data_IF_413204992284
#
_entry.id   IF_413204992284
#
_cell.length_a   1.000
_cell.length_b   1.000
_cell.length_c   1.000
_cell.angle_alpha   90.00
_cell.angle_beta   90.00
_cell.angle_gamma   90.00
#
_symmetry.space_group_name_H-M   'P 1'
#
loop_
_entity.id
_entity.type
_entity.pdbx_description
1 polymer ?
#
# COMPACT_ATOMS: atom_id res chain seq x y z
N UNK A 1 16.80 -55.08 8.84
CA UNK A 1 16.63 -54.13 9.71
C UNK A 1 18.05 -52.92 8.86
N UNK A 2 18.96 -53.82 9.39
CA UNK A 2 20.30 -52.39 8.42
C UNK A 2 20.46 -52.29 7.17
N UNK A 3 19.37 -53.00 5.78
CA UNK A 3 19.24 -52.71 4.40
C UNK A 3 18.03 -51.47 4.75
N UNK A 4 17.02 -51.99 5.72
CA UNK A 4 15.94 -50.53 5.75
C UNK A 4 16.28 -49.09 5.79
N UNK A 5 17.12 -49.42 7.03
CA UNK A 5 18.01 -48.06 7.76
C UNK A 5 19.05 -47.49 6.40
N UNK A 6 19.47 -48.41 5.79
CA UNK A 6 20.40 -47.37 4.31
C UNK A 6 20.07 -47.19 3.66
N UNK A 7 18.41 -47.11 3.27
CA UNK A 7 17.43 -46.92 2.39
C UNK A 7 17.04 -45.86 3.05
N UNK A 8 16.35 -45.35 4.37
CA UNK A 8 15.88 -44.04 4.99
C UNK A 8 17.22 -43.17 4.81
N UNK A 9 18.31 -43.68 5.19
CA UNK A 9 19.74 -42.50 5.10
C UNK A 9 20.04 -41.47 3.52
N UNK A 10 19.77 -42.68 2.69
CA UNK A 10 19.78 -42.11 1.30
C UNK A 10 19.07 -41.15 0.99
N UNK A 11 17.53 -41.58 1.45
CA UNK A 11 16.31 -40.43 0.65
C UNK A 11 16.81 -39.17 1.77
N UNK A 12 17.21 -39.18 2.78
CA UNK A 12 17.52 -37.82 3.80
C UNK A 12 18.40 -37.22 2.96
N UNK A 13 19.56 -37.64 2.45
CA UNK A 13 20.71 -37.16 2.28
C UNK A 13 20.15 -36.21 0.61
N UNK A 14 19.44 -36.96 0.26
CA UNK A 14 18.59 -36.72 -1.51
C UNK A 14 17.84 -35.41 -1.12
N UNK A 15 17.15 -35.33 0.26
CA UNK A 15 16.62 -34.30 0.71
C UNK A 15 16.90 -33.13 0.90
N UNK A 16 18.35 -32.66 0.97
CA UNK A 16 18.71 -30.95 1.48
C UNK A 16 19.58 -30.23 0.60
N UNK A 17 19.56 -30.91 -0.67
CA UNK A 17 19.92 -29.91 -1.72
C UNK A 17 18.77 -29.35 -2.85
N UNK A 18 18.57 -28.59 -1.72
CA UNK A 18 17.82 -27.39 -2.46
C UNK A 18 19.05 -26.33 -3.51
N UNK A 19 18.41 -26.22 -4.85
CA UNK A 19 19.83 -25.68 -5.36
C UNK A 19 19.56 -24.20 -4.72
N UNK A 20 21.10 -23.74 -4.11
CA UNK A 20 20.90 -22.24 -4.18
C UNK A 20 20.56 -21.67 -5.52
N UNK A 21 20.79 -21.94 -6.98
CA UNK A 21 20.63 -21.07 -7.96
C UNK A 21 19.68 -20.50 -7.88
N UNK A 22 18.26 -20.82 -7.27
CA UNK A 22 17.13 -19.84 -6.86
C UNK A 22 17.25 -18.59 -6.68
N UNK A 23 18.07 -18.57 -5.82
CA UNK A 23 18.09 -17.37 -4.59
C UNK A 23 19.26 -16.64 -5.02
N UNK A 24 20.49 -17.13 -6.12
CA UNK A 24 21.21 -16.03 -6.83
C UNK A 24 20.66 -15.73 -8.17
N UNK A 25 19.82 -16.01 -8.94
CA UNK A 25 19.06 -15.80 -9.94
C UNK A 25 18.20 -14.44 -9.50
N UNK A 26 17.58 -14.50 -8.51
CA UNK A 26 16.41 -13.77 -7.48
C UNK A 26 17.14 -12.55 -7.35
N UNK A 27 18.73 -12.42 -6.75
CA UNK A 27 19.57 -11.32 -6.38
C UNK A 27 20.22 -10.95 -7.03
N UNK A 28 20.53 -11.40 -8.62
CA UNK A 28 20.68 -10.92 -10.29
C UNK A 28 20.06 -10.34 -10.38
N UNK A 29 18.68 -10.41 -10.55
CA UNK A 29 17.38 -9.76 -10.90
C UNK A 29 17.46 -8.30 -10.23
N UNK A 30 17.32 -9.16 -9.35
CA UNK A 30 17.02 -7.58 -8.44
C UNK A 30 17.68 -6.92 -8.78
N UNK A 31 19.47 -7.07 -8.03
CA UNK A 31 20.60 -6.27 -8.75
C UNK A 31 20.65 -5.46 -10.27
N UNK A 32 20.01 -6.08 -10.86
CA UNK A 32 19.70 -5.37 -12.30
C UNK A 32 19.12 -4.36 -12.04
N UNK A 33 17.78 -4.50 -11.50
CA UNK A 33 17.20 -3.16 -10.94
C UNK A 33 18.05 -1.89 -10.04
N UNK A 34 19.23 -2.23 -9.60
CA UNK A 34 20.48 -0.95 -9.00
C UNK A 34 20.66 0.06 -9.86
N UNK A 35 20.68 -0.48 -11.56
CA UNK A 35 21.02 0.44 -12.41
C UNK A 35 20.33 1.30 -13.41
N UNK A 36 18.99 0.89 -12.47
CA UNK A 36 17.74 1.48 -13.69
C UNK A 36 17.46 2.88 -13.66
N UNK A 37 17.85 3.75 -14.17
CA UNK A 37 18.11 4.80 -14.36
C UNK A 37 16.40 5.58 -13.94
N UNK A 38 16.46 6.33 -12.63
CA UNK A 38 15.27 6.87 -12.19
C UNK A 38 14.71 7.42 -13.65
N UNK A 39 13.58 7.55 -14.43
CA UNK A 39 13.16 8.38 -15.57
C UNK A 39 12.73 9.69 -14.93
N UNK A 40 13.27 10.39 -14.40
CA UNK A 40 12.41 11.71 -13.82
C UNK A 40 11.52 12.12 -14.50
N UNK A 41 10.20 12.00 -14.47
CA UNK A 41 9.00 12.35 -15.69
C UNK A 41 8.99 13.89 -15.46
N UNK A 42 9.09 14.43 -16.27
CA UNK A 42 9.18 16.22 -16.13
C UNK A 42 7.51 16.56 -15.57
N UNK A 43 7.62 17.09 -13.99
CA UNK A 43 6.84 17.51 -13.31
C UNK A 43 7.22 17.03 -11.46
N UNK A 44 7.72 16.02 -11.60
CA UNK A 44 7.71 15.62 -10.17
C UNK A 44 9.35 16.35 -9.26
N UNK A 45 8.42 16.87 -8.60
CA UNK A 45 9.94 17.89 -7.86
C UNK A 45 10.21 16.96 -6.65
N UNK A 46 11.49 16.60 -6.46
CA UNK A 46 11.59 15.62 -5.33
C UNK A 46 11.91 16.70 -4.99
N UNK A 47 11.19 17.09 -4.10
CA UNK A 47 12.28 18.11 -2.53
C UNK A 47 10.93 17.78 -1.91
N UNK A 48 10.77 17.03 -1.24
CA UNK A 48 9.93 16.52 0.12
C UNK A 48 11.01 15.36 0.79
N UNK A 49 12.66 15.74 1.50
CA UNK A 49 12.76 14.60 2.08
C UNK A 49 12.68 14.18 3.18
N UNK A 50 11.07 15.01 3.87
CA UNK A 50 10.71 14.24 5.03
C UNK A 50 9.17 13.56 4.91
N UNK A 51 9.30 13.37 3.84
CA UNK A 51 7.78 12.92 3.76
C UNK A 51 7.83 11.16 4.22
N UNK A 52 7.51 10.32 5.21
CA UNK A 52 6.77 9.39 5.64
C UNK A 52 6.52 8.02 4.89
N UNK A 53 7.44 7.39 3.96
CA UNK A 53 7.41 6.07 3.38
C UNK A 53 5.93 5.87 2.80
N UNK A 54 5.47 5.83 2.15
CA UNK A 54 3.60 6.06 1.75
C UNK A 54 3.59 6.84 0.14
N UNK A 55 1.83 5.56 0.18
CA UNK A 55 1.26 6.48 -0.71
C UNK A 55 1.04 7.43 -0.92
N UNK A 56 0.65 8.43 -2.17
CA UNK A 56 0.18 9.88 -2.70
C UNK A 56 -1.44 10.06 -1.84
N UNK A 57 -1.67 10.83 -1.07
CA UNK A 57 -3.01 11.09 -1.11
C UNK A 57 -4.12 10.53 -2.16
N UNK A 58 -3.39 11.63 -3.29
CA UNK A 58 -3.96 11.12 -4.76
C UNK A 58 -4.55 9.55 -5.06
N UNK A 59 -3.36 9.02 -4.56
CA UNK A 59 -2.96 7.42 -4.72
C UNK A 59 -4.22 6.69 -3.78
N UNK A 60 -3.83 7.03 -2.66
CA UNK A 60 -5.08 6.65 -1.86
C UNK A 60 -6.79 7.26 -2.41
N UNK A 61 -6.64 8.10 -2.33
CA UNK A 61 -7.96 8.85 -3.08
C UNK A 61 -8.83 7.59 -4.28
N UNK A 62 -7.90 7.28 -5.34
CA UNK A 62 -8.19 6.34 -6.25
C UNK A 62 -8.43 5.18 -5.74
N UNK A 63 -7.69 4.33 -4.71
CA UNK A 63 -8.15 3.22 -4.20
C UNK A 63 -9.26 2.83 -3.70
N UNK A 64 -9.59 3.66 -3.09
CA UNK A 64 -11.28 3.73 -2.47
C UNK A 64 -12.07 4.66 -2.48
N UNK A 65 -12.01 5.68 -2.15
CA UNK A 65 -12.42 7.20 -1.73
C UNK A 65 -13.43 7.79 -2.70
N UNK A 66 -12.62 7.56 -4.07
CA UNK A 66 -13.15 8.20 -5.80
C UNK A 66 -14.98 7.13 -5.56
N UNK A 67 -15.14 6.13 -5.12
CA UNK A 67 -15.92 5.30 -6.00
C UNK A 67 -17.12 6.13 -4.94
N UNK A 68 -17.14 7.01 -4.36
CA UNK A 68 -18.24 7.44 -3.16
C UNK A 68 -18.61 9.16 -3.69
N UNK A 69 -16.77 9.23 -3.34
CA UNK A 69 -16.61 10.72 -3.32
C UNK A 69 -16.73 11.69 -4.75
N UNK A 70 -16.53 10.94 -5.70
CA UNK A 70 -16.47 11.34 -7.20
C UNK A 70 -18.16 11.97 -7.59
N UNK A 71 -18.77 10.84 -7.10
CA UNK A 71 -20.26 10.90 -7.77
C UNK A 71 -21.41 11.53 -6.53
N UNK A 72 -21.15 11.72 -5.19
CA UNK A 72 -22.06 11.89 -4.31
C UNK A 72 -22.14 10.14 -3.86
N UNK A 73 -22.24 9.41 -3.63
CA UNK A 73 -22.74 8.48 -3.42
C UNK A 73 -23.50 8.40 -2.07
N UNK A 74 -24.15 7.66 -2.03
CA UNK A 74 -25.02 7.72 -0.51
C UNK A 74 -24.88 9.09 0.67
N UNK A 75 -24.72 9.94 -0.08
CA UNK A 75 -24.65 11.38 0.86
C UNK A 75 -23.22 11.56 0.69
N UNK A 76 -22.08 11.26 0.42
CA UNK A 76 -20.92 11.28 0.59
C UNK A 76 -20.66 12.80 -0.19
N UNK A 77 -19.75 13.64 0.70
CA UNK A 77 -19.16 15.35 0.15
C UNK A 77 -18.27 14.76 -1.14
N UNK A 78 -18.92 15.52 -2.28
CA UNK A 78 -18.12 14.94 -3.89
C UNK A 78 -16.75 15.83 -3.48
N UNK A 79 -15.34 16.13 -4.07
CA UNK A 79 -14.64 16.35 -3.77
C UNK A 79 -14.75 17.93 -4.77
N UNK A 80 -14.03 18.81 -4.11
CA UNK A 80 -14.09 20.00 -4.63
C UNK A 80 -15.53 20.92 -4.81
N UNK A 81 -16.38 20.12 -3.75
CA UNK A 81 -17.41 20.97 -3.53
C UNK A 81 -17.37 21.72 -2.45
N UNK A 82 -17.44 22.55 -2.64
CA UNK A 82 -17.12 24.03 -0.93
C UNK A 82 -18.29 24.19 -0.17
N UNK A 83 -19.50 23.96 -0.44
CA UNK A 83 -20.33 24.26 0.23
C UNK A 83 -21.02 23.36 1.05
N UNK A 84 -20.74 21.43 0.52
CA UNK A 84 -20.70 20.45 1.28
C UNK A 84 -19.34 20.28 1.84
N UNK A 85 -18.53 20.74 1.66
CA UNK A 85 -16.79 20.52 2.69
C UNK A 85 -17.21 21.62 3.62
N UNK A 86 -17.09 22.89 3.41
CA UNK A 86 -17.16 23.94 4.52
C UNK A 86 -17.79 23.80 6.25
N UNK A 87 -18.52 22.98 6.72
CA UNK A 87 -18.73 22.65 7.75
C UNK A 87 -18.07 21.35 8.25
N UNK A 88 -17.81 20.43 7.15
CA UNK A 88 -16.50 19.48 7.75
C UNK A 88 -15.30 20.02 8.20
N UNK A 89 -14.72 20.60 7.10
CA UNK A 89 -13.42 21.44 7.33
C UNK A 89 -13.45 22.70 8.37
N UNK A 90 -14.24 22.93 9.02
CA UNK A 90 -14.42 23.53 10.21
C UNK A 90 -13.85 22.72 11.45
N UNK A 91 -13.83 21.51 11.48
CA UNK A 91 -13.85 20.63 12.39
C UNK A 91 -12.70 20.44 12.62
N UNK A 92 -11.49 20.91 11.73
CA UNK A 92 -10.42 20.36 11.85
C UNK A 92 -9.96 19.18 11.19
N UNK A 93 -8.24 19.09 11.05
CA UNK A 93 -7.89 17.78 10.12
C UNK A 93 -7.82 16.21 10.79
N UNK A 94 -7.70 16.32 11.94
CA UNK A 94 -7.38 15.65 13.17
C UNK A 94 -9.26 14.87 12.94
N UNK A 95 -10.31 15.70 13.25
CA UNK A 95 -11.70 15.15 13.31
C UNK A 95 -12.22 14.52 11.86
N UNK A 96 -11.56 14.91 11.10
CA UNK A 96 -11.56 14.25 9.55
C UNK A 96 -10.82 13.32 9.24
N UNK A 97 -9.74 12.87 9.59
CA UNK A 97 -9.33 12.17 8.99
C UNK A 97 -9.22 11.04 10.31
N UNK A 98 -9.83 10.72 11.57
CA UNK A 98 -10.32 10.05 12.28
C UNK A 98 -11.68 9.67 12.37
N UNK A 99 -13.07 10.15 11.33
CA UNK A 99 -13.77 10.12 10.93
C UNK A 99 -13.65 9.22 10.15
N UNK A 100 -12.29 9.34 8.88
CA UNK A 100 -12.33 8.91 7.39
C UNK A 100 -11.71 7.29 8.13
N UNK A 101 -10.94 7.21 8.86
CA UNK A 101 -10.22 5.84 9.42
C UNK A 101 -10.70 5.01 9.92
N UNK A 102 -11.81 5.69 10.97
CA UNK A 102 -12.89 4.79 11.69
C UNK A 102 -14.09 4.72 11.24
N UNK A 103 -14.54 5.08 10.17
CA UNK A 103 -15.82 5.26 9.21
C UNK A 103 -16.82 6.71 9.82
N UNK A 104 -17.15 6.54 9.60
CA UNK A 104 -18.42 7.95 9.61
C UNK A 104 -19.75 7.98 8.79
N UNK A 105 -21.29 7.13 10.18
CA UNK A 105 -22.26 7.28 8.78
C UNK A 105 -22.17 6.27 8.42
N UNK A 106 -22.61 6.15 6.93
CA UNK A 106 -23.02 5.62 5.62
C UNK A 106 -21.18 5.36 5.21
N UNK A 107 -20.10 6.29 5.92
CA UNK A 107 -18.61 5.76 5.65
C UNK A 107 -17.91 4.59 5.58
N UNK A 108 -17.68 3.93 5.28
CA UNK A 108 -16.63 2.62 5.61
C UNK A 108 -15.50 2.89 6.26
N UNK A 109 -15.00 2.14 7.29
CA UNK A 109 -13.99 2.91 8.04
C UNK A 109 -12.66 2.49 6.75
N UNK A 110 -11.58 3.89 6.90
CA UNK A 110 -10.86 3.63 5.65
C UNK A 110 -11.30 4.08 4.21
N UNK A 111 -12.16 4.21 3.89
CA UNK A 111 -13.40 4.33 2.71
C UNK A 111 -13.02 3.19 1.86
N UNK A 112 -12.82 1.60 2.33
CA UNK A 112 -12.73 0.41 1.55
C UNK A 112 -10.91 0.43 1.34
N UNK A 113 -9.94 1.55 1.53
CA UNK A 113 -8.59 0.93 1.73
C UNK A 113 -8.03 0.45 2.83
N UNK A 114 -8.18 -0.97 2.91
CA UNK A 114 -8.41 -1.73 4.37
C UNK A 114 -6.53 -1.95 4.70
N UNK A 115 -5.38 -1.49 3.89
CA UNK A 115 -4.79 -1.57 4.09
C UNK A 115 -3.74 -0.36 4.48
N UNK A 116 -4.85 0.90 4.19
CA UNK A 116 -3.99 2.15 4.69
C UNK A 116 -3.88 2.44 6.25
N UNK A 117 -2.67 3.31 5.79
CA UNK A 117 -2.18 3.56 7.21
C UNK A 117 -3.19 5.01 7.59
N UNK A 118 -3.20 5.50 8.39
CA UNK A 118 -3.72 6.70 9.40
C UNK A 118 -3.13 8.05 8.31
N UNK A 119 -2.01 7.98 8.78
CA UNK A 119 -0.72 8.97 7.88
C UNK A 119 -1.33 8.86 6.61
N UNK A 120 -1.67 8.09 5.30
CA UNK A 120 -1.70 8.11 4.68
C UNK A 120 -3.16 8.45 4.00
N UNK A 121 -4.23 8.46 4.88
CA UNK A 121 -5.41 8.96 5.13
C UNK A 121 -5.96 10.05 5.10
N UNK A 122 -4.34 11.07 6.17
CA UNK A 122 -4.47 12.29 6.37
C UNK A 122 -4.20 13.30 5.12
N UNK A 123 -2.90 12.62 4.25
CA UNK A 123 -2.49 13.13 2.89
C UNK A 123 -3.50 13.75 1.91
#
# INVERSE_FOLDING_TARGET
MKKLLLLISIIFTSFLMVPDSYEDEVRKRLGLLKDVPVVSMPGMTTDDSDVPVGRSGEAVYNLGCAACHTAGLAGAPMLGNLDQWTDRTSKGLEVLTANAYNGYNAMPAKGLCMDCSELEIER
#
